data_IF_578325640705
#
_entry.id   IF_578325640705
#
_cell.length_a   1.000
_cell.length_b   1.000
_cell.length_c   1.000
_cell.angle_alpha   90.00
_cell.angle_beta   90.00
_cell.angle_gamma   90.00
#
_symmetry.space_group_name_H-M   'P 1'
#
loop_
_entity.id
_entity.type
_entity.pdbx_description
1 polymer ?
#
# COMPACT_ATOMS: atom_id res chain seq x y z
N UNK A 1 -0.17 -17.63 -5.78
CA UNK A 1 -1.38 -16.40 -5.34
C UNK A 1 -2.01 -16.35 -3.89
N UNK A 2 -1.33 -15.36 -3.50
CA UNK A 2 -1.35 -14.69 -2.51
C UNK A 2 -3.15 -14.36 -2.02
N UNK A 3 -3.34 -14.53 -0.84
CA UNK A 3 -4.61 -14.91 -0.73
C UNK A 3 -5.07 -12.95 -0.12
N UNK A 4 -6.35 -13.24 -1.41
CA UNK A 4 -7.14 -11.37 -1.22
C UNK A 4 -6.53 -10.41 -2.21
N UNK A 5 -5.55 -11.00 -3.26
CA UNK A 5 -5.24 -10.41 -4.22
C UNK A 5 -6.29 -9.94 -5.51
N UNK A 6 -7.14 -11.10 -5.93
CA UNK A 6 -8.53 -10.97 -6.54
C UNK A 6 -9.12 -10.10 -5.91
N UNK A 7 -9.39 -10.08 -4.99
CA UNK A 7 -10.60 -9.05 -4.16
C UNK A 7 -10.04 -7.74 -4.15
N UNK A 8 -8.48 -7.55 -4.31
CA UNK A 8 -7.86 -5.96 -4.04
C UNK A 8 -8.39 -5.47 -5.04
N UNK A 9 -7.55 -6.89 -6.45
CA UNK A 9 -7.36 -5.82 -7.67
C UNK A 9 -9.07 -5.58 -8.59
N UNK A 10 -10.40 -6.27 -7.89
CA UNK A 10 -11.25 -5.46 -8.69
C UNK A 10 -11.79 -4.22 -7.63
N UNK A 11 -10.88 -3.82 -6.45
CA UNK A 11 -11.40 -2.61 -6.50
C UNK A 11 -10.41 -1.22 -6.63
N UNK A 12 -9.34 -2.01 -7.17
CA UNK A 12 -8.23 -1.07 -7.59
C UNK A 12 -7.76 -0.81 -8.76
N UNK A 13 -8.88 -1.49 -9.77
CA UNK A 13 -8.16 -1.94 -11.00
C UNK A 13 -7.99 -0.49 -12.12
N UNK A 14 -8.87 0.60 -11.45
CA UNK A 14 -8.55 2.57 -11.86
C UNK A 14 -7.45 2.98 -11.37
N UNK A 15 -7.76 2.00 -10.34
CA UNK A 15 -5.88 3.15 -9.53
C UNK A 15 -4.66 2.45 -9.49
N UNK A 16 -4.52 2.01 -10.21
CA UNK A 16 -2.84 1.19 -10.61
C UNK A 16 -2.02 1.91 -10.91
N UNK A 17 -1.59 3.67 -11.29
CA UNK A 17 -1.05 4.28 -11.08
C UNK A 17 -0.74 5.14 -9.71
N UNK A 18 -1.74 4.92 -9.01
CA UNK A 18 -1.58 5.40 -7.54
C UNK A 18 -1.12 4.44 -6.27
N UNK A 19 -0.34 3.59 -6.65
CA UNK A 19 0.45 2.57 -6.03
C UNK A 19 1.30 1.50 -6.59
N UNK A 20 2.24 1.09 -5.66
CA UNK A 20 3.10 -0.05 -6.48
C UNK A 20 3.16 -0.62 -5.22
N UNK A 21 3.16 -2.21 -5.46
CA UNK A 21 3.52 -2.98 -4.38
C UNK A 21 4.78 -3.47 -4.51
N UNK A 22 5.13 -3.73 -3.33
CA UNK A 22 6.47 -4.14 -2.66
C UNK A 22 6.55 -5.35 -1.72
N UNK A 23 7.85 -5.84 -1.82
CA UNK A 23 7.75 -7.05 -0.65
C UNK A 23 7.57 -8.44 -1.06
N UNK A 24 7.31 -9.03 0.24
CA UNK A 24 6.64 -10.84 -0.38
C UNK A 24 5.19 -11.24 -1.55
N UNK A 25 4.54 -9.91 -1.60
CA UNK A 25 3.70 -10.05 -2.12
C UNK A 25 3.96 -9.91 -3.76
N UNK A 26 4.55 -8.72 -3.87
CA UNK A 26 4.87 -8.07 -4.98
C UNK A 26 6.01 -9.36 -5.78
N UNK A 27 6.64 -10.17 -5.04
CA UNK A 27 7.66 -11.34 -5.44
C UNK A 27 6.58 -12.29 -5.59
N UNK A 28 5.73 -12.79 -5.12
CA UNK A 28 4.95 -13.91 -5.84
C UNK A 28 4.40 -13.78 -6.54
N UNK A 29 3.93 -12.35 -7.10
CA UNK A 29 3.21 -12.14 -8.44
C UNK A 29 3.71 -12.61 -9.41
N UNK A 30 5.41 -11.60 -9.56
CA UNK A 30 6.70 -11.90 -10.49
C UNK A 30 6.76 -13.38 -10.70
N UNK A 31 7.17 -14.27 -9.49
CA UNK A 31 7.49 -15.55 -9.52
C UNK A 31 6.65 -16.00 -10.35
N UNK A 32 5.25 -15.86 -10.04
CA UNK A 32 4.28 -16.63 -10.64
C UNK A 32 3.82 -16.67 -12.40
N UNK A 33 4.56 -15.30 -12.65
CA UNK A 33 4.43 -14.91 -14.43
C UNK A 33 5.61 -15.76 -14.68
N UNK A 34 6.84 -16.27 -14.01
CA UNK A 34 7.91 -16.79 -14.86
C UNK A 34 8.00 -18.46 -14.01
N UNK A 35 6.10 -18.87 -14.07
CA UNK A 35 5.72 -19.80 -13.64
C UNK A 35 6.42 -20.52 -12.23
N UNK A 36 7.30 -20.13 -11.29
CA UNK A 36 8.18 -20.49 -10.02
C UNK A 36 7.04 -19.88 -8.82
N UNK A 37 6.82 -21.22 -7.79
CA UNK A 37 6.09 -20.89 -6.99
C UNK A 37 7.12 -20.46 -5.68
N UNK A 38 6.35 -19.05 -5.09
CA UNK A 38 7.07 -18.36 -4.29
C UNK A 38 5.94 -18.65 -2.83
N UNK A 39 6.79 -18.32 -1.64
CA UNK A 39 5.89 -18.43 -0.60
C UNK A 39 6.02 -16.66 0.37
N UNK A 40 4.91 -16.25 -0.18
CA UNK A 40 4.58 -14.78 0.15
C UNK A 40 4.27 -14.90 1.25
N UNK A 41 4.33 -13.71 2.37
CA UNK A 41 3.97 -13.12 2.84
C UNK A 41 2.02 -12.88 3.19
N UNK A 42 1.77 -12.36 4.02
CA UNK A 42 0.04 -12.36 4.01
C UNK A 42 -0.18 -10.79 3.92
N UNK A 43 0.89 -10.66 3.92
CA UNK A 43 0.81 -9.07 4.50
C UNK A 43 1.28 -8.27 2.83
N UNK A 44 0.36 -7.48 2.24
CA UNK A 44 0.19 -6.19 0.96
C UNK A 44 1.05 -5.21 1.39
N UNK A 45 2.15 -5.36 1.07
CA UNK A 45 2.95 -4.03 1.54
C UNK A 45 3.04 -2.80 -0.02
N UNK A 46 2.12 -1.86 0.50
CA UNK A 46 1.79 -0.80 -0.74
C UNK A 46 2.54 0.28 -0.38
N UNK A 47 3.59 0.89 -1.37
CA UNK A 47 3.66 2.15 -1.39
C UNK A 47 3.04 3.52 -2.24
N UNK A 48 2.52 4.21 -1.62
CA UNK A 48 1.38 5.25 -2.31
C UNK A 48 2.36 6.51 -3.14
N UNK A 49 1.81 6.39 -4.37
CA UNK A 49 2.24 7.63 -5.46
C UNK A 49 1.80 9.32 -5.08
N UNK A 50 1.74 9.73 -3.72
CA UNK A 50 1.07 10.80 -3.24
C UNK A 50 0.94 11.91 -4.39
N UNK A 51 1.70 12.10 -5.58
CA UNK A 51 1.74 12.99 -6.45
C UNK A 51 0.41 12.35 -7.50
N UNK A 52 0.08 11.20 -7.42
CA UNK A 52 -1.12 10.28 -8.02
C UNK A 52 -2.68 10.55 -7.42
N UNK A 53 -2.49 10.77 -5.88
CA UNK A 53 -3.55 10.06 -5.22
C UNK A 53 -4.79 11.54 -6.01
N UNK A 54 -5.74 11.23 -5.66
CA UNK A 54 -6.85 11.76 -5.81
C UNK A 54 -8.08 11.21 -5.06
N UNK A 55 -8.92 11.82 -4.70
CA UNK A 55 -10.36 11.74 -3.85
C UNK A 55 -10.53 10.06 -3.89
N UNK A 56 -11.23 10.25 -5.18
CA UNK A 56 -11.36 8.73 -5.78
C UNK A 56 -10.80 7.22 -5.28
N UNK A 57 -9.25 7.49 -5.12
CA UNK A 57 -8.69 6.59 -4.49
C UNK A 57 -8.82 6.68 -2.79
N UNK A 58 -8.96 7.62 -2.18
CA UNK A 58 -9.02 7.70 -0.41
C UNK A 58 -10.54 7.00 -0.43
N UNK A 59 -11.23 7.30 -0.95
CA UNK A 59 -13.00 6.99 -1.16
C UNK A 59 -13.39 5.32 -1.16
N UNK A 60 -12.62 4.86 -2.48
CA UNK A 60 -12.23 3.37 -2.86
C UNK A 60 -11.42 2.90 -1.64
N UNK A 61 -10.29 3.18 -1.10
CA UNK A 61 -9.81 2.76 0.03
C UNK A 61 -10.10 2.62 1.42
N UNK A 62 -10.72 3.62 1.64
CA UNK A 62 -11.42 3.28 2.75
C UNK A 62 -13.05 2.63 2.59
N UNK A 63 -13.58 2.18 1.62
CA UNK A 63 -14.54 1.40 1.18
C UNK A 63 -14.47 0.12 1.36
N UNK A 64 -12.85 -0.37 0.86
CA UNK A 64 -12.22 -1.57 1.36
C UNK A 64 -11.47 -1.98 2.37
N UNK A 65 -11.39 -0.76 3.25
CA UNK A 65 -11.19 -1.08 4.55
C UNK A 65 -12.61 -1.66 5.47
N UNK A 66 -13.82 -0.47 5.16
CA UNK A 66 -14.54 -1.02 5.55
C UNK A 66 -15.57 -2.19 5.25
N UNK A 67 -15.68 -2.99 4.06
CA UNK A 67 -16.17 -4.06 3.89
C UNK A 67 -15.12 -4.98 3.67
N UNK A 68 -13.95 -5.17 3.97
CA UNK A 68 -13.43 -6.27 4.63
C UNK A 68 -12.89 -6.62 6.38
N UNK A 69 -13.80 -5.20 6.70
CA UNK A 69 -13.82 -5.35 8.19
C UNK A 69 -12.66 -5.11 9.07
N UNK A 70 -12.04 -4.71 8.64
CA UNK A 70 -10.21 -4.36 9.04
C UNK A 70 -10.26 -3.74 10.58
N UNK A 71 -9.38 -4.40 11.37
CA UNK A 71 -8.54 -3.79 12.64
C UNK A 71 -7.63 -2.26 12.33
N UNK A 72 -7.69 -1.39 12.93
CA UNK A 72 -6.64 -0.74 12.63
C UNK A 72 -6.39 -0.48 14.12
N UNK A 73 -5.03 -0.27 14.39
CA UNK A 73 -4.70 -0.25 16.00
C UNK A 73 -4.50 1.27 16.56
N UNK A 74 -5.39 1.62 17.59
CA UNK A 74 -5.12 2.90 18.53
C UNK A 74 -3.59 2.29 18.76
N UNK A 75 -2.29 2.78 18.42
CA UNK A 75 -1.53 2.81 19.55
C UNK A 75 -1.70 3.74 20.92
N UNK A 76 -2.16 3.68 22.13
CA UNK A 76 -2.30 4.16 22.80
C UNK A 76 -1.37 5.47 23.55
N UNK A 77 -0.83 6.35 22.59
CA UNK A 77 -0.28 7.81 22.48
C UNK A 77 -1.74 8.98 22.00
N UNK A 78 -2.75 8.30 21.73
CA UNK A 78 -3.93 9.24 21.19
C UNK A 78 -4.04 9.58 20.16
N UNK A 79 -3.32 9.63 19.06
CA UNK A 79 -3.18 9.62 17.70
C UNK A 79 -3.58 8.28 17.16
N UNK A 80 -4.86 8.27 16.01
CA UNK A 80 -4.59 7.25 15.39
C UNK A 80 -3.84 7.04 13.97
N UNK A 81 -3.31 5.50 14.22
CA UNK A 81 -1.93 5.52 13.32
C UNK A 81 -2.73 4.54 11.72
N UNK A 82 -3.29 4.88 11.02
CA UNK A 82 -4.03 4.71 9.38
C UNK A 82 -3.13 4.15 8.57
N UNK A 83 -2.04 3.38 9.01
CA UNK A 83 -0.90 3.35 8.21
C UNK A 83 -0.53 1.78 7.74
N UNK A 84 -1.55 0.98 8.82
CA UNK A 84 -1.89 -0.53 8.84
C UNK A 84 -2.69 -1.16 9.07
N UNK A 85 -3.29 -2.00 8.78
CA UNK A 85 -4.56 -2.65 8.79
C UNK A 85 -5.11 -4.05 9.01
N UNK A 86 -4.80 -4.54 9.58
CA UNK A 86 -4.92 -6.57 9.82
C UNK A 86 -6.42 -6.56 10.64
N UNK A 87 -6.57 -7.94 10.45
CA UNK A 87 -7.32 -8.86 11.03
C UNK A 87 -8.69 -8.87 10.50
N UNK A 88 -8.88 -8.46 9.14
CA UNK A 88 -10.20 -8.10 8.08
C UNK A 88 -11.25 -9.31 8.68
N UNK A 89 -12.44 -8.89 8.76
CA UNK A 89 -13.89 -10.03 9.09
C UNK A 89 -13.54 -10.59 8.29
N UNK A 90 -14.01 -9.75 6.90
CA UNK A 90 -14.23 -11.23 5.66
C UNK A 90 -12.72 -11.48 5.73
N UNK A 91 -12.45 -13.15 5.70
CA UNK A 91 -11.19 -13.88 5.44
C UNK A 91 -10.80 -13.64 3.95
N UNK A 92 -11.70 -13.74 3.12
CA UNK A 92 -11.82 -13.40 1.65
C UNK A 92 -10.50 -12.00 1.29
N UNK A 93 -10.30 -11.25 2.14
CA UNK A 93 -9.37 -10.25 1.70
C UNK A 93 -8.32 -10.57 1.93
N UNK A 94 -7.10 -9.76 1.66
CA UNK A 94 -6.01 -9.53 2.07
C UNK A 94 -5.80 -9.17 4.06
N UNK A 95 -4.87 -10.46 4.61
CA UNK A 95 -4.65 -10.55 6.09
C UNK A 95 -3.90 -9.05 6.68
N UNK A 96 -3.24 -8.70 5.93
CA UNK A 96 -2.92 -7.28 6.46
C UNK A 96 -2.72 -6.35 5.09
N UNK A 97 -2.24 -4.92 5.20
CA UNK A 97 -2.41 -4.00 4.37
C UNK A 97 -1.33 -3.14 4.99
N UNK A 98 0.08 -2.72 4.44
CA UNK A 98 0.78 -1.81 5.21
C UNK A 98 1.20 -0.98 3.79
N UNK A 99 1.13 0.52 4.64
CA UNK A 99 1.06 1.74 3.27
C UNK A 99 2.45 2.34 3.67
N UNK A 100 2.87 2.49 3.31
CA UNK A 100 4.59 3.33 2.49
C UNK A 100 4.45 4.69 1.72
N UNK A 101 5.46 5.51 2.04
CA UNK A 101 5.27 6.63 1.04
C UNK A 101 6.40 7.53 1.12
N UNK A 102 6.66 8.22 0.17
CA UNK A 102 7.88 9.20 0.34
C UNK A 102 7.13 9.96 1.45
N UNK A 103 7.99 11.85 1.51
CA UNK A 103 7.68 12.55 2.42
C UNK A 103 6.78 13.59 1.47
N UNK A 104 5.13 14.18 1.81
CA UNK A 104 4.50 14.89 1.78
C UNK A 104 5.46 16.28 1.23
N UNK A 105 5.36 16.91 0.01
CA UNK A 105 6.17 18.27 -0.29
C UNK A 105 5.57 19.26 0.82
N UNK A 106 4.23 18.90 1.18
CA UNK A 106 3.38 20.05 1.87
C UNK A 106 3.49 19.99 3.38
N UNK A 107 3.84 19.68 3.90
CA UNK A 107 4.28 18.88 5.81
C UNK A 107 5.69 19.20 5.59
N UNK A 108 5.68 20.29 6.84
CA UNK A 108 6.56 20.32 7.51
C UNK A 108 6.79 19.27 9.00
N UNK A 109 7.92 18.36 8.80
CA UNK A 109 7.92 17.27 9.46
C UNK A 109 8.09 17.55 11.46
N UNK A 110 6.61 18.10 11.57
CA UNK A 110 6.26 17.40 13.19
C UNK A 110 6.13 15.38 13.11
N UNK A 111 7.06 15.31 13.43
CA UNK A 111 6.77 14.37 14.91
C UNK A 111 8.23 13.14 14.28
N UNK A 112 8.38 13.06 16.02
CA UNK A 112 10.02 11.91 15.89
C UNK A 112 9.22 10.15 16.20
N UNK A 113 8.45 10.19 14.91
CA UNK A 113 7.73 8.27 14.97
C UNK A 113 7.90 7.94 13.45
N UNK A 114 8.58 8.70 12.95
CA UNK A 114 8.97 7.80 11.45
C UNK A 114 7.41 7.56 10.10
N UNK A 115 6.37 8.16 11.14
CA UNK A 115 5.02 8.07 10.16
C UNK A 115 4.89 9.63 9.85
N UNK A 116 4.16 10.28 8.47
CA UNK A 116 3.54 10.90 7.84
C UNK A 116 1.99 10.26 7.81
N UNK A 117 1.22 11.62 7.68
CA UNK A 117 -0.19 11.75 7.15
C UNK A 117 -0.03 11.81 6.09
N UNK A 118 -1.10 10.96 5.31
CA UNK A 118 -1.53 11.77 3.67
C UNK A 118 -2.79 11.82 3.71
N UNK A 119 -3.04 13.63 3.63
CA UNK A 119 -4.38 14.36 3.25
C UNK A 119 -4.86 14.14 1.84
N UNK A 120 -5.31 13.20 1.23
CA UNK A 120 -6.22 13.50 0.06
C UNK A 120 -7.15 14.63 -0.33
N UNK A 121 -8.25 14.49 0.37
CA UNK A 121 -9.04 15.55 0.67
C UNK A 121 -9.67 15.91 1.94
N UNK A 122 -9.81 16.93 2.74
CA UNK A 122 -10.74 17.07 3.65
C UNK A 122 -12.01 16.95 4.08
N UNK A 123 -12.60 16.23 3.61
CA UNK A 123 -13.84 15.37 3.89
C UNK A 123 -13.45 13.98 4.29
N UNK A 124 -12.16 13.45 3.95
CA UNK A 124 -11.92 11.97 3.97
C UNK A 124 -11.02 11.83 4.97
N UNK A 125 -11.07 10.54 5.86
CA UNK A 125 -10.28 10.72 7.00
C UNK A 125 -8.82 10.61 6.60
N UNK A 126 -7.83 11.52 6.74
CA UNK A 126 -6.40 11.20 6.43
C UNK A 126 -6.06 9.47 6.80
N UNK A 127 -4.89 8.74 5.81
CA UNK A 127 -4.26 7.94 5.74
C UNK A 127 -2.70 8.40 7.26
N UNK A 128 -1.79 7.38 7.00
CA UNK A 128 -0.67 7.55 7.96
C UNK A 128 -0.08 6.80 6.58
N UNK A 129 1.53 6.67 6.37
CA UNK A 129 2.30 5.85 6.02
C UNK A 129 3.43 5.99 6.58
N UNK A 130 4.33 4.82 6.42
CA UNK A 130 5.86 4.45 6.72
C UNK A 130 6.19 5.73 5.68
N UNK A 131 7.25 6.16 6.31
CA UNK A 131 7.97 7.10 5.03
C UNK A 131 9.37 5.96 4.50
N UNK A 132 9.25 6.20 3.06
CA UNK A 132 10.98 5.57 2.33
C UNK A 132 11.14 6.20 2.05
N UNK A 133 13.04 6.27 1.83
CA UNK A 133 13.95 6.96 0.79
C UNK A 133 13.02 7.62 -0.16
N UNK A 134 13.90 8.76 -0.66
CA UNK A 134 13.50 9.42 -1.22
C UNK A 134 14.25 8.62 -2.79
N UNK A 135 15.54 8.29 -2.90
CA UNK A 135 16.43 7.79 -3.50
C UNK A 135 15.89 6.52 -4.16
N UNK A 136 15.34 5.70 -3.43
CA UNK A 136 14.20 4.49 -3.43
C UNK A 136 13.01 4.71 -3.97
N UNK A 137 12.45 5.57 -3.23
CA UNK A 137 10.99 5.98 -4.24
C UNK A 137 10.61 6.68 -5.74
N UNK A 138 12.15 7.46 -5.72
CA UNK A 138 12.52 7.63 -7.09
C UNK A 138 12.88 6.44 -8.42
N UNK A 139 13.20 5.30 -7.78
CA UNK A 139 14.01 4.32 -8.49
C UNK A 139 12.12 3.21 -8.59
N UNK A 140 11.66 3.14 -7.63
CA UNK A 140 9.81 2.27 -8.02
C UNK A 140 9.44 3.13 -8.91
N UNK A 141 9.08 4.54 -8.55
CA UNK A 141 8.31 5.30 -9.73
C UNK A 141 8.70 4.83 -10.93
N UNK A 142 10.49 5.19 -11.22
CA UNK A 142 10.58 4.80 -12.44
C UNK A 142 10.67 2.71 -12.93
N UNK A 143 10.95 2.44 -12.37
CA UNK A 143 11.07 1.09 -12.92
C UNK A 143 9.62 0.27 -12.55
N UNK A 144 8.32 0.89 -11.94
CA UNK A 144 7.40 0.69 -12.04
C UNK A 144 6.33 -0.21 -13.66
N UNK A 145 5.79 -1.23 -12.98
CA UNK A 145 5.26 -1.81 -14.31
C UNK A 145 3.93 -2.32 -14.17
N UNK A 146 3.12 -2.57 -15.10
CA UNK A 146 1.99 -3.48 -14.94
C UNK A 146 2.37 -4.89 -14.86
N UNK A 147 1.82 -5.68 -14.24
CA UNK A 147 2.00 -7.31 -14.63
C UNK A 147 0.38 -7.70 -13.83
N UNK A 148 -0.10 -8.43 -14.21
CA UNK A 148 -1.03 -9.06 -13.71
C UNK A 148 -2.43 -8.54 -13.21
N UNK A 149 -2.35 -7.12 -14.00
CA UNK A 149 -3.14 -5.94 -13.32
C UNK A 149 -2.29 -5.33 -12.04
N UNK A 150 -1.69 -5.57 -11.66
CA UNK A 150 -0.54 -4.75 -10.46
C UNK A 150 0.22 -3.94 -11.05
N UNK A 151 0.93 -2.68 -10.39
CA UNK A 151 1.75 -2.02 -10.40
C UNK A 151 2.60 -2.28 -9.28
N UNK A 152 3.85 -3.27 -10.23
CA UNK A 152 4.70 -3.82 -9.46
C UNK A 152 6.30 -3.22 -9.92
N UNK A 153 7.59 -3.62 -8.89
CA UNK A 153 8.61 -2.95 -9.62
C UNK A 153 9.34 -4.52 -9.97
N UNK A 154 10.38 -4.36 -11.06
CA UNK A 154 11.59 -5.95 -11.27
C UNK A 154 12.15 -6.42 -10.00
N UNK A 155 12.48 -7.45 -9.87
CA UNK A 155 12.67 -8.42 -8.68
C UNK A 155 14.24 -7.56 -8.45
N UNK A 156 14.96 -7.32 -9.44
CA UNK A 156 16.05 -6.64 -8.80
C UNK A 156 15.88 -5.53 -7.89
N UNK A 157 14.37 -4.55 -7.84
CA UNK A 157 14.72 -3.30 -7.15
C UNK A 157 13.51 -3.79 -5.60
N UNK A 158 13.10 -5.26 -5.41
CA UNK A 158 12.67 -5.53 -4.98
C UNK A 158 13.41 -5.98 -3.67
N UNK A 159 14.70 -5.79 -3.60
CA UNK A 159 16.16 -6.51 -2.66
C UNK A 159 16.43 -5.32 -2.17
N UNK A 160 15.81 -3.76 -2.98
CA UNK A 160 16.52 -2.50 -1.87
C UNK A 160 15.75 -2.04 -1.10
N UNK A 161 14.40 -2.69 -0.23
CA UNK A 161 13.69 -2.83 0.85
C UNK A 161 14.23 -3.17 2.00
#
# INVERSE_FOLDING_TARGET
>A
MVHGLDKFKEYFADHTSQYVFIGGTACDILMDELGASFRATKDLDMVLIIEALDTSFGETFWQFIEDGGYEHREKGTGENQFYRFSNPKDITFPKMIELFSKLPNEIELSFDSGLTPIHIDDSIVSLSAILINDDYYNLLIKGRRMVEGFSLIPPALQLLI
#
